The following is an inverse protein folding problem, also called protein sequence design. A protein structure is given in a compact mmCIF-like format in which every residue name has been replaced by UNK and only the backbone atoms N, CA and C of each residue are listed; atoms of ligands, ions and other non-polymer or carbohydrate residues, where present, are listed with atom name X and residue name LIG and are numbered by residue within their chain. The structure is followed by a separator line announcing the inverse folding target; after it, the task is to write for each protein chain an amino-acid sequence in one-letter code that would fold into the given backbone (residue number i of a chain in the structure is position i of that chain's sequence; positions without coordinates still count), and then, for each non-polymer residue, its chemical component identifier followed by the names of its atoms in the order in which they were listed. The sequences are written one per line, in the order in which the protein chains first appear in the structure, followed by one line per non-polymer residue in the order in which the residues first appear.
data_IF_486690589910
#
_entry.id   IF_486690589910
#
_cell.length_a   1.000
_cell.length_b   1.000
_cell.length_c   1.000
_cell.angle_alpha   90.00
_cell.angle_beta   90.00
_cell.angle_gamma   90.00
#
_symmetry.space_group_name_H-M   'P 1'
#
loop_
_entity.id
_entity.type
_entity.pdbx_description
1 polymer ?
#
# COMPACT_ATOMS: atom_id res chain seq x y z
N UNK A 1 -18.61 -5.52 -11.25
CA UNK A 1 -18.17 -5.84 -10.34
C UNK A 1 -17.80 -6.99 -10.14
N UNK A 2 -17.28 -7.59 -9.40
CA UNK A 2 -16.29 -8.83 -9.19
C UNK A 2 -16.50 -9.63 -7.49
N UNK A 3 -16.99 -10.87 -8.24
CA UNK A 3 -17.30 -11.93 -6.36
C UNK A 3 -15.87 -12.29 -6.52
N UNK A 4 -15.55 -12.20 -4.70
CA UNK A 4 -14.61 -13.10 -4.22
C UNK A 4 -15.17 -14.03 -3.14
N UNK A 5 -14.88 -14.90 -3.60
CA UNK A 5 -14.99 -16.56 -2.71
C UNK A 5 -14.30 -16.84 -1.83
N UNK A 6 -14.12 -16.50 -0.81
CA UNK A 6 -12.46 -16.79 0.49
C UNK A 6 -12.90 -18.19 1.32
N UNK A 7 -12.15 -19.02 0.98
CA UNK A 7 -11.92 -20.87 1.58
C UNK A 7 -11.39 -20.47 3.07
N UNK A 8 -12.10 -21.29 3.80
CA UNK A 8 -10.16 -21.52 5.19
C UNK A 8 -10.33 -20.54 5.67
N UNK A 9 -11.56 -19.84 6.03
CA UNK A 9 -11.31 -18.55 7.21
C UNK A 9 -12.20 -19.59 8.16
N UNK A 10 -11.22 -19.12 9.58
CA UNK A 10 -10.74 -19.66 10.88
C UNK A 10 -12.14 -18.79 11.37
N UNK A 11 -12.57 -19.63 12.43
CA UNK A 11 -14.32 -19.02 13.03
C UNK A 11 -13.27 -17.58 13.81
N UNK A 12 -12.44 -17.88 14.20
CA UNK A 12 -12.16 -16.91 15.03
C UNK A 12 -11.77 -15.59 14.10
N UNK A 13 -11.01 -15.70 12.93
CA UNK A 13 -10.71 -14.53 12.15
C UNK A 13 -11.76 -13.99 11.60
N UNK A 14 -13.22 -15.04 11.21
CA UNK A 14 -14.13 -14.25 11.08
C UNK A 14 -15.33 -13.45 12.32
N UNK A 15 -14.96 -13.76 13.42
CA UNK A 15 -15.69 -12.98 14.39
C UNK A 15 -14.62 -11.75 14.41
N UNK A 16 -13.52 -11.95 14.81
CA UNK A 16 -12.61 -10.88 14.74
C UNK A 16 -13.11 -9.95 13.72
N UNK A 17 -13.26 -10.14 12.40
CA UNK A 17 -13.45 -9.21 10.87
C UNK A 17 -15.40 -9.00 11.44
N UNK A 18 -16.03 -9.41 12.03
CA UNK A 18 -17.28 -8.97 12.62
C UNK A 18 -17.33 -8.01 13.53
N UNK A 19 -16.66 -7.96 14.25
CA UNK A 19 -16.61 -7.32 15.89
C UNK A 19 -16.05 -5.80 14.37
N UNK A 20 -14.90 -5.84 14.01
CA UNK A 20 -14.40 -4.77 13.55
C UNK A 20 -15.49 -4.25 12.28
N UNK A 21 -16.14 -4.54 11.91
CA UNK A 21 -17.09 -4.46 10.85
C UNK A 21 -18.08 -3.74 11.76
N UNK A 22 -18.71 -4.59 12.79
CA UNK A 22 -19.34 -3.49 13.55
C UNK A 22 -18.96 -2.16 14.15
N UNK A 23 -17.98 -2.11 14.95
CA UNK A 23 -17.18 -0.85 15.08
C UNK A 23 -17.37 0.26 14.19
N UNK A 24 -16.97 0.10 12.93
CA UNK A 24 -17.03 0.74 11.94
C UNK A 24 -18.52 0.91 11.20
N UNK A 25 -19.75 0.31 11.90
CA UNK A 25 -21.26 0.72 11.31
C UNK A 25 -21.42 -0.14 9.83
N UNK A 26 -20.74 -0.99 9.89
CA UNK A 26 -20.75 -1.87 8.15
C UNK A 26 -20.81 -3.73 8.31
N UNK A 27 -21.29 -3.34 7.43
CA UNK A 27 -21.63 -5.43 6.95
C UNK A 27 -19.91 -5.56 7.03
N UNK A 28 -20.17 -6.63 7.40
CA UNK A 28 -18.86 -7.71 6.66
C UNK A 28 -18.45 -7.72 5.16
N UNK A 29 -19.75 -7.91 4.62
CA UNK A 29 -19.28 -7.58 3.29
C UNK A 29 -19.32 -6.31 2.75
N UNK A 30 -19.44 -5.43 2.99
CA UNK A 30 -18.59 -3.88 2.77
C UNK A 30 -17.82 -3.98 3.28
N UNK A 31 -17.45 -4.18 4.25
CA UNK A 31 -15.86 -4.15 5.30
C UNK A 31 -14.40 -4.84 5.15
N UNK A 32 -15.03 -5.83 4.20
CA UNK A 32 -13.73 -7.05 4.23
C UNK A 32 -13.44 -6.36 2.52
N UNK A 33 -14.16 -6.57 1.12
CA UNK A 33 -13.82 -5.54 0.27
C UNK A 33 -12.94 -4.64 0.02
N UNK A 34 -13.40 -3.44 1.22
CA UNK A 34 -12.40 -2.12 1.71
C UNK A 34 -10.87 -2.63 2.50
N UNK A 35 -11.13 -3.31 3.36
CA UNK A 35 -9.95 -3.86 3.34
C UNK A 35 -8.83 -4.53 2.70
N UNK A 36 -9.40 -5.65 1.34
CA UNK A 36 -8.42 -5.88 0.52
C UNK A 36 -8.24 -5.23 -0.38
N UNK A 37 -9.25 -4.37 -0.86
CA UNK A 37 -8.50 -2.68 -1.49
C UNK A 37 -7.48 -1.80 -0.76
N UNK A 38 -7.59 -1.89 0.35
CA UNK A 38 -6.52 -1.32 1.18
C UNK A 38 -4.89 -1.88 1.17
N UNK A 39 -5.22 -3.43 1.06
CA UNK A 39 -4.19 -4.33 0.64
C UNK A 39 -3.69 -3.88 -0.55
N UNK A 40 -4.56 -4.22 -1.51
CA UNK A 40 -3.94 -4.26 -2.82
C UNK A 40 -3.32 -2.73 -3.44
N UNK A 41 -3.62 -1.50 -2.67
CA UNK A 41 -3.38 -0.14 -3.10
C UNK A 41 -1.87 -0.11 -2.89
N UNK A 42 -0.75 -1.15 -1.88
CA UNK A 42 0.13 -0.81 -1.64
C UNK A 42 1.10 -1.83 -2.20
N UNK A 43 1.79 -1.36 -3.32
CA UNK A 43 2.45 -2.34 -4.27
C UNK A 43 3.23 -2.81 -3.04
N UNK A 44 3.90 -3.85 -3.51
CA UNK A 44 4.96 -4.87 -2.84
C UNK A 44 6.50 -4.68 -3.43
N UNK A 45 7.25 -4.80 -1.87
CA UNK A 45 8.80 -4.58 -2.44
C UNK A 45 9.47 -5.01 -3.79
N UNK A 46 8.95 -5.74 -3.95
CA UNK A 46 9.34 -6.30 -5.90
C UNK A 46 8.66 -5.50 -6.48
N UNK A 47 7.53 -5.37 -6.79
CA UNK A 47 6.94 -3.73 -7.13
C UNK A 47 7.94 -2.79 -7.44
N UNK A 48 8.02 -2.43 -5.87
CA UNK A 48 8.85 -1.18 -5.88
C UNK A 48 9.88 -1.39 -6.73
N UNK A 49 10.82 -2.20 -6.65
CA UNK A 49 12.19 -2.36 -7.12
C UNK A 49 11.95 -2.52 -8.32
N UNK A 50 11.26 -3.47 -8.84
CA UNK A 50 10.95 -3.24 -10.35
C UNK A 50 10.67 -1.78 -11.14
N UNK A 51 10.18 -1.36 -10.32
CA UNK A 51 9.57 -0.15 -10.96
C UNK A 51 10.88 1.37 -10.71
N UNK A 52 11.16 0.75 -9.97
CA UNK A 52 13.01 2.20 -9.25
C UNK A 52 14.10 1.68 -10.50
N UNK A 53 13.88 0.16 -10.99
CA UNK A 53 15.27 -0.16 -11.69
C UNK A 53 14.82 0.40 -13.14
N UNK A 54 13.51 0.10 -13.65
CA UNK A 54 12.88 0.88 -14.80
C UNK A 54 12.89 1.98 -15.20
N UNK A 55 12.65 2.72 -14.08
CA UNK A 55 12.79 4.25 -13.61
C UNK A 55 14.37 5.30 -14.61
N UNK A 56 13.62 5.39 -15.33
CA UNK A 56 14.86 6.48 -16.30
C UNK A 56 15.30 7.66 -15.40
N UNK A 57 16.71 8.09 -15.18
CA UNK A 57 17.02 9.14 -13.75
C UNK A 57 18.08 9.92 -14.46
N UNK A 58 18.32 9.81 -15.77
CA UNK A 58 19.52 10.68 -16.65
C UNK A 58 18.63 11.98 -16.07
N UNK A 59 17.85 12.61 -16.23
CA UNK A 59 17.42 13.86 -16.59
C UNK A 59 17.50 14.53 -14.52
N UNK A 60 18.06 13.85 -13.97
CA UNK A 60 18.19 13.60 -12.41
C UNK A 60 19.13 15.02 -11.83
N UNK A 61 19.29 15.62 -11.14
CA UNK A 61 20.44 16.28 -10.61
C UNK A 61 21.39 15.15 -10.41
N UNK A 62 23.18 15.59 -10.59
CA UNK A 62 24.35 15.21 -10.05
C UNK A 62 24.53 15.74 -8.76
N UNK A 63 25.26 14.78 -8.20
CA UNK A 63 25.69 14.36 -6.77
C UNK A 63 26.29 15.90 -6.44
N UNK A 64 27.19 16.78 -7.66
CA UNK A 64 27.45 17.73 -7.54
C UNK A 64 26.42 19.06 -7.26
N UNK A 65 25.27 18.95 -8.10
CA UNK A 65 24.24 19.51 -7.84
C UNK A 65 23.95 19.89 -6.51
N UNK A 66 23.51 18.41 -6.22
CA UNK A 66 22.65 18.09 -4.88
C UNK A 66 23.48 18.80 -3.87
N UNK A 67 24.78 18.21 -3.65
CA UNK A 67 25.79 18.61 -2.47
C UNK A 67 25.74 20.67 -2.63
N UNK A 68 26.18 20.82 -3.57
CA UNK A 68 25.86 22.48 -3.86
C UNK A 68 24.38 23.12 -3.13
N UNK A 69 23.68 22.33 -3.74
CA UNK A 69 22.13 22.70 -3.05
C UNK A 69 21.94 22.78 -1.62
N UNK A 70 22.47 21.48 -1.01
CA UNK A 70 22.87 20.89 0.53
C UNK A 70 23.64 21.83 1.33
N UNK A 71 24.86 22.85 0.51
CA UNK A 71 25.33 23.57 1.09
C UNK A 71 24.48 24.61 1.60
N UNK A 72 23.80 25.38 -0.10
CA UNK A 72 23.71 26.85 -0.06
C UNK A 72 22.40 26.93 1.04
N UNK A 73 21.87 25.65 1.39
CA UNK A 73 20.53 25.75 2.67
C UNK A 73 21.04 25.72 4.29
N UNK A 74 22.81 25.50 4.25
CA UNK A 74 23.16 25.51 5.59
C UNK A 74 23.65 26.86 6.28
N UNK A 75 23.68 28.11 5.13
CA UNK A 75 23.77 29.01 5.61
C UNK A 75 22.45 29.90 5.98
#
# INVERSE_FOLDING_TARGET
MTTLYIRDVSDEVAAILKERAAAEGKSLSAYVPAELARIAARPTNDQIIARLKARDRSSGPTSDEIVAAVRAGRR
#
